data_IF_981911465580
#
_entry.id   IF_981911465580
#
_cell.length_a   1.000
_cell.length_b   1.000
_cell.length_c   1.000
_cell.angle_alpha   90.00
_cell.angle_beta   90.00
_cell.angle_gamma   90.00
#
_symmetry.space_group_name_H-M   'P 1'
#
loop_
_entity.id
_entity.type
_entity.pdbx_description
1 polymer ?
#
# COMPACT_ATOMS: atom_id res chain seq x y z
N UNK A 1 39.47 7.91 -16.85
CA UNK A 1 38.75 6.88 -15.04
C UNK A 1 38.51 6.02 -15.54
N UNK A 2 39.54 4.53 -14.75
CA UNK A 2 39.09 3.41 -14.76
C UNK A 2 38.39 3.01 -13.83
N UNK A 3 36.86 1.92 -14.00
CA UNK A 3 36.08 1.61 -13.02
C UNK A 3 36.23 0.21 -12.98
N UNK A 4 36.60 -0.72 -11.71
CA UNK A 4 36.54 -1.98 -11.38
C UNK A 4 34.71 -2.24 -11.13
N UNK A 5 33.85 -2.63 -11.54
CA UNK A 5 32.80 -3.17 -11.13
C UNK A 5 32.60 -4.54 -11.05
N UNK A 6 31.54 -4.97 -10.21
CA UNK A 6 31.39 -6.50 -9.55
C UNK A 6 30.20 -6.70 -9.73
N UNK A 7 29.56 -7.39 -10.65
CA UNK A 7 28.18 -7.90 -10.00
C UNK A 7 28.11 -8.72 -9.19
N UNK A 8 26.83 -7.99 -8.58
CA UNK A 8 26.83 -8.40 -7.10
C UNK A 8 26.05 -9.73 -7.27
N UNK A 9 24.75 -9.36 -7.76
CA UNK A 9 23.78 -10.68 -8.12
C UNK A 9 22.48 -10.12 -9.11
N UNK A 10 21.66 -10.85 -9.74
CA UNK A 10 20.75 -10.79 -10.71
C UNK A 10 19.08 -11.17 -10.11
N UNK A 11 18.12 -10.34 -9.63
CA UNK A 11 17.78 -10.50 -9.40
C UNK A 11 16.53 -10.75 -10.03
N UNK A 12 15.93 -12.23 -10.16
CA UNK A 12 15.15 -13.01 -10.96
C UNK A 12 13.30 -12.72 -10.05
N UNK A 13 13.43 -12.74 -9.46
CA UNK A 13 12.28 -13.11 -8.42
C UNK A 13 11.55 -11.38 -8.59
N UNK A 14 10.28 -12.03 -9.04
CA UNK A 14 9.15 -10.62 -9.63
C UNK A 14 9.11 -9.86 -8.62
N UNK A 15 8.74 -10.27 -7.46
CA UNK A 15 8.25 -9.40 -6.46
C UNK A 15 9.14 -9.01 -5.85
N UNK A 16 10.72 -9.05 -6.13
CA UNK A 16 11.76 -8.70 -5.54
C UNK A 16 12.30 -7.67 -6.61
N UNK A 17 12.45 -7.90 -7.66
CA UNK A 17 12.23 -6.98 -9.22
C UNK A 17 11.39 -5.46 -9.16
N UNK A 18 9.92 -5.91 -8.58
CA UNK A 18 8.77 -4.66 -8.23
C UNK A 18 9.60 -3.50 -6.82
N UNK A 19 10.24 -4.60 -5.76
CA UNK A 19 10.77 -3.86 -4.71
C UNK A 19 11.87 -3.30 -5.25
N UNK A 20 13.06 -3.63 -6.12
CA UNK A 20 13.86 -2.83 -7.08
C UNK A 20 13.67 -1.97 -7.26
N UNK A 21 13.12 -1.97 -8.58
CA UNK A 21 12.44 -0.77 -9.35
C UNK A 21 11.71 0.74 -8.20
N UNK A 22 11.06 -0.32 -7.28
CA UNK A 22 10.76 1.05 -6.43
C UNK A 22 11.97 1.46 -5.46
N UNK A 23 12.60 1.03 -4.84
CA UNK A 23 13.78 1.08 -4.47
C UNK A 23 15.34 2.22 -4.98
N UNK A 24 14.90 1.95 -6.64
CA UNK A 24 15.77 2.79 -7.39
C UNK A 24 15.44 4.53 -7.57
N UNK A 25 14.08 4.65 -8.09
CA UNK A 25 13.14 5.60 -8.47
C UNK A 25 12.56 6.65 -7.25
N UNK A 26 12.19 6.10 -5.62
CA UNK A 26 12.34 6.20 -4.71
C UNK A 26 12.78 5.48 -3.34
N UNK A 27 13.67 5.90 -2.70
CA UNK A 27 14.57 4.62 -1.82
C UNK A 27 13.82 5.48 -0.69
N UNK A 28 13.19 6.12 -0.49
CA UNK A 28 12.85 6.50 0.94
C UNK A 28 11.42 5.59 1.73
N UNK A 29 11.91 4.79 2.68
CA UNK A 29 11.04 3.89 2.83
C UNK A 29 10.49 2.36 2.82
N UNK A 30 11.50 2.13 1.79
CA UNK A 30 11.15 0.92 0.98
C UNK A 30 10.22 -0.49 1.66
N UNK A 31 10.91 -0.60 2.89
CA UNK A 31 10.39 -1.66 3.52
C UNK A 31 8.84 -1.24 4.04
N UNK A 32 8.34 0.01 3.95
CA UNK A 32 6.72 0.24 4.36
C UNK A 32 6.14 -0.46 3.20
N UNK A 33 6.56 -0.35 1.68
CA UNK A 33 5.77 -0.73 0.94
C UNK A 33 4.97 -2.15 0.83
N UNK A 34 4.03 -2.65 1.10
CA UNK A 34 3.77 -4.26 0.81
C UNK A 34 2.87 -4.45 -0.52
N UNK A 35 4.29 -5.20 -0.82
CA UNK A 35 4.08 -6.21 -2.35
C UNK A 35 3.62 -7.17 -2.64
N UNK A 36 2.43 -7.68 -2.93
CA UNK A 36 1.48 -8.54 -3.02
C UNK A 36 1.60 -9.15 -4.42
N UNK A 37 2.05 -10.68 -5.16
CA UNK A 37 1.47 -11.05 -6.30
C UNK A 37 0.08 -11.36 -6.16
N UNK A 38 -0.65 -11.28 -7.05
CA UNK A 38 -1.72 -12.34 -7.61
C UNK A 38 -2.16 -12.44 -9.08
N UNK A 39 -2.07 -13.75 -8.94
CA UNK A 39 -1.79 -14.04 -10.32
C UNK A 39 -0.53 -13.41 -11.57
N UNK A 40 -1.31 -12.86 -12.65
CA UNK A 40 -0.64 -11.93 -13.30
C UNK A 40 -0.45 -10.42 -13.19
N UNK A 41 -1.29 -9.92 -12.04
CA UNK A 41 -1.28 -8.51 -11.35
C UNK A 41 -0.43 -8.97 -10.06
N UNK A 42 0.22 -7.41 -9.94
CA UNK A 42 1.23 -6.95 -8.20
C UNK A 42 -0.05 -6.06 -7.80
N UNK A 43 0.18 -6.00 -6.45
CA UNK A 43 -0.47 -5.17 -5.93
C UNK A 43 0.46 -4.45 -4.61
N UNK A 44 0.59 -3.03 -5.05
CA UNK A 44 1.51 -1.96 -4.02
C UNK A 44 0.58 -1.25 -2.95
N UNK A 45 0.54 -1.70 -2.02
CA UNK A 45 0.17 -1.10 -0.64
C UNK A 45 1.00 0.05 -0.50
N UNK A 46 0.56 1.60 -0.39
CA UNK A 46 1.28 2.73 -0.50
C UNK A 46 1.44 2.82 1.33
N UNK A 47 2.54 3.49 1.66
CA UNK A 47 2.78 3.89 2.47
C UNK A 47 2.23 5.40 2.57
N UNK A 48 1.72 5.93 4.09
CA UNK A 48 0.65 7.17 4.32
C UNK A 48 1.85 8.37 4.13
N UNK A 49 3.17 7.98 3.57
CA UNK A 49 4.30 9.91 3.26
C UNK A 49 3.85 9.73 2.05
N UNK A 50 3.57 8.64 1.09
CA UNK A 50 3.29 8.79 -0.45
C UNK A 50 1.91 9.63 -0.46
N UNK A 51 1.20 9.77 0.51
CA UNK A 51 0.35 11.01 0.30
C UNK A 51 0.40 12.45 0.02
N UNK A 52 1.49 12.82 0.43
CA UNK A 52 1.61 14.42 0.90
C UNK A 52 3.24 14.63 0.08
N UNK A 53 4.31 13.53 -0.36
CA UNK A 53 5.29 13.51 -1.01
C UNK A 53 5.44 14.29 -2.27
N UNK A 54 5.92 15.07 -2.92
CA UNK A 54 5.47 15.91 -4.05
C UNK A 54 7.02 14.87 -5.23
N UNK A 55 7.50 14.03 -4.55
CA UNK A 55 8.96 13.43 -5.24
C UNK A 55 7.80 12.03 -5.87
N UNK A 56 7.05 11.55 -4.76
CA UNK A 56 6.44 9.74 -4.86
C UNK A 56 5.52 11.11 -6.26
N UNK A 57 4.43 11.96 -6.23
CA UNK A 57 4.11 11.90 -7.34
C UNK A 57 4.36 12.09 -8.89
N UNK A 58 5.79 12.88 -8.53
CA UNK A 58 6.83 12.75 -9.86
C UNK A 58 6.87 11.64 -10.44
N UNK A 59 7.37 10.39 -9.71
CA UNK A 59 8.11 9.72 -10.09
C UNK A 59 6.88 8.11 -10.11
N UNK A 60 5.58 7.96 -9.31
CA UNK A 60 4.67 6.91 -9.69
C UNK A 60 4.23 6.54 -11.01
N UNK A 61 3.91 7.61 -12.21
CA UNK A 61 3.87 7.03 -13.49
C UNK A 61 4.98 6.33 -13.97
N UNK A 62 6.70 6.50 -13.69
CA UNK A 62 7.73 6.09 -14.04
C UNK A 62 7.72 4.96 -13.18
N UNK A 63 7.66 4.46 -12.33
CA UNK A 63 7.65 3.41 -11.59
C UNK A 63 6.50 2.69 -11.79
N UNK A 64 5.29 2.84 -12.43
CA UNK A 64 4.25 1.96 -12.77
C UNK A 64 4.76 1.00 -14.28
N UNK A 65 5.24 2.55 -15.04
CA UNK A 65 5.89 2.00 -16.59
C UNK A 65 7.25 0.87 -16.43
N UNK A 66 7.88 1.15 -15.42
CA UNK A 66 9.28 0.09 -14.99
C UNK A 66 8.41 -1.36 -14.75
N UNK A 67 7.91 -1.28 -13.54
CA UNK A 67 7.06 -2.48 -13.15
C UNK A 67 6.43 -3.30 -14.14
N UNK A 68 5.69 -2.83 -15.31
CA UNK A 68 4.76 -3.42 -16.27
C UNK A 68 5.76 -3.82 -17.28
N UNK A 69 6.88 -2.89 -17.39
CA UNK A 69 8.11 -3.65 -18.59
C UNK A 69 8.95 -4.91 -18.02
N UNK A 70 9.39 -4.68 -16.59
CA UNK A 70 10.42 -5.33 -16.36
C UNK A 70 9.66 -6.26 -15.57
N UNK A 71 8.79 -6.55 -14.74
CA UNK A 71 8.86 -7.07 -13.40
C UNK A 71 7.82 -8.72 -14.21
N UNK A 72 7.08 -8.44 -15.06
CA UNK A 72 6.70 -9.45 -15.85
C UNK A 72 5.33 -9.57 -15.22
N UNK A 73 5.00 -8.93 -14.48
CA UNK A 73 3.34 -8.59 -14.51
C UNK A 73 2.79 -7.84 -15.72
N UNK A 74 1.52 -8.19 -16.06
CA UNK A 74 0.53 -7.45 -17.10
C UNK A 74 -0.27 -6.53 -15.81
N UNK A 75 -0.31 -6.15 -15.05
CA UNK A 75 -1.29 -5.32 -14.21
C UNK A 75 -0.82 -4.56 -13.18
N UNK A 76 -0.94 -3.34 -12.31
CA UNK A 76 -0.22 -2.97 -11.30
C UNK A 76 -1.48 -2.57 -10.39
N UNK A 77 -2.03 -2.56 -9.32
CA UNK A 77 -2.61 -1.92 -8.83
C UNK A 77 -2.02 -0.99 -7.30
N UNK A 78 -1.96 0.65 -7.46
CA UNK A 78 -1.92 1.13 -6.00
C UNK A 78 -2.74 1.02 -5.34
N UNK A 79 -2.62 0.82 -3.98
CA UNK A 79 -3.74 1.05 -3.08
C UNK A 79 -3.01 2.06 -1.78
N UNK A 80 -3.69 2.78 -1.81
CA UNK A 80 -3.55 3.41 -0.46
C UNK A 80 -4.89 4.39 0.44
N UNK A 81 -4.69 3.60 1.34
CA UNK A 81 -5.57 3.66 2.44
C UNK A 81 -5.71 5.16 3.58
N UNK A 82 -7.48 5.52 3.21
CA UNK A 82 -8.22 7.05 3.81
C UNK A 82 -8.43 6.84 4.92
N UNK A 83 -8.35 5.94 6.20
CA UNK A 83 -8.82 6.22 7.31
C UNK A 83 -9.01 7.40 8.29
N UNK A 84 -10.25 7.31 9.03
CA UNK A 84 -10.26 8.05 9.92
C UNK A 84 -9.34 7.75 11.10
N UNK A 85 -9.19 8.87 11.78
CA UNK A 85 -8.38 8.78 12.87
C UNK A 85 -9.42 7.61 14.11
N UNK A 86 -8.79 6.36 14.44
CA UNK A 86 -9.62 5.77 15.74
C UNK A 86 -9.75 6.67 16.88
N UNK A 87 -10.84 6.91 17.24
CA UNK A 87 -11.04 7.91 18.14
C UNK A 87 -10.71 7.19 19.34
N UNK A 88 -9.53 7.20 20.31
CA UNK A 88 -9.47 5.99 21.49
C UNK A 88 -10.71 6.59 21.95
N UNK A 89 -11.62 5.42 22.50
CA UNK A 89 -12.58 5.40 23.24
C UNK A 89 -12.26 4.86 24.36
N UNK A 90 -12.24 5.41 25.23
CA UNK A 90 -12.79 5.93 26.71
C UNK A 90 -14.18 4.95 26.77
N UNK A 91 -14.02 3.75 26.48
CA UNK A 91 -15.51 3.40 27.06
C UNK A 91 -14.80 1.48 27.73
N UNK A 92 -14.32 1.76 28.97
CA UNK A 92 -14.48 0.36 29.69
C UNK A 92 -15.92 0.54 30.28
N UNK A 93 -16.82 0.58 29.81
CA UNK A 93 -18.10 -0.26 30.32
C UNK A 93 -19.11 -0.98 29.46
N UNK A 94 -18.97 -2.07 29.59
CA UNK A 94 -20.30 -3.08 29.36
C UNK A 94 -21.56 -2.63 30.08
N UNK A 95 -22.60 -2.84 29.73
CA UNK A 95 -23.52 -4.16 29.63
C UNK A 95 -24.21 -4.86 28.93
N UNK A 96 -24.45 -5.73 29.09
CA UNK A 96 -24.80 -7.17 28.51
C UNK A 96 -26.97 -6.64 28.25
N UNK A 97 -26.91 -6.85 27.29
CA UNK A 97 -28.45 -7.19 27.19
C UNK A 97 -29.68 -6.58 27.61
N UNK A 98 -31.29 -6.33 27.22
CA UNK A 98 -31.68 -7.62 26.63
C UNK A 98 -32.92 -6.92 25.35
N UNK A 99 -33.33 -7.20 24.95
CA UNK A 99 -34.65 -6.97 23.75
C UNK A 99 -35.69 -6.80 24.60
N UNK A 100 -36.56 -5.66 24.51
CA UNK A 100 -38.52 -5.86 24.08
C UNK A 100 -39.00 -4.69 23.50
N UNK A 101 -39.85 -5.57 22.22
CA UNK A 101 -40.38 -4.35 21.16
C UNK A 101 -42.00 -4.33 21.96
N UNK A 102 -42.01 -2.78 21.46
CA UNK A 102 -43.82 -2.05 21.11
C UNK A 102 -43.58 -1.14 21.27
N UNK A 103 -43.95 0.11 19.58
CA UNK A 103 -44.90 0.11 19.30
C UNK A 103 -45.76 1.26 19.68
N UNK A 104 -45.79 2.34 18.81
CA UNK A 104 -46.63 3.19 18.41
C UNK A 104 -47.96 3.09 19.24
N UNK A 105 -48.70 4.66 19.73
CA UNK A 105 -49.50 5.09 19.33
C UNK A 105 -49.91 6.20 20.41
N UNK A 106 -50.38 7.52 20.02
CA UNK A 106 -51.27 8.28 20.18
C UNK A 106 -51.40 8.78 21.78
N UNK A 107 -51.21 10.29 21.79
CA UNK A 107 -51.80 11.67 22.79
C UNK A 107 -53.08 10.59 23.88
N UNK A 108 -53.26 11.53 25.05
CA UNK A 108 -54.04 12.30 25.29
C UNK A 108 -53.02 12.86 26.75
#
# INVERSE_FOLDING_TARGET
>A
MIYKVKIVEKVEDPVEKVRAIIEMDYPKDIEEFKIKPEGSKVIVKLPDRCKYDNDWERVKLFIASNILNYSGFSELEFIEYYMKPKKKSEESEKPKQEDSKKEETSSN
#
